data_IF_559742796783
#
_entry.id   IF_559742796783
#
_cell.length_a   1.000
_cell.length_b   1.000
_cell.length_c   1.000
_cell.angle_alpha   90.00
_cell.angle_beta   90.00
_cell.angle_gamma   90.00
#
_symmetry.space_group_name_H-M   'P 1'
#
loop_
_entity.id
_entity.type
_entity.pdbx_description
1 polymer ?
#
# COMPACT_ATOMS: atom_id res chain seq x y z
N UNK A 1 6.64 -36.41 -4.53
CA UNK A 1 5.62 -35.68 -4.08
C UNK A 1 4.67 -36.04 -3.48
N UNK A 2 4.54 -35.74 -2.40
CA UNK A 2 3.41 -36.51 -1.47
C UNK A 2 2.14 -35.85 -1.82
N UNK A 3 1.05 -36.22 -2.49
CA UNK A 3 -0.28 -35.91 -2.98
C UNK A 3 -0.49 -35.09 -1.78
N UNK A 4 -1.08 -33.88 -1.92
CA UNK A 4 -1.62 -32.88 -0.94
C UNK A 4 -3.24 -33.64 -0.24
N UNK A 5 -3.09 -34.22 1.10
CA UNK A 5 -4.35 -34.32 1.54
C UNK A 5 -5.36 -33.37 1.33
N UNK A 6 -6.44 -34.08 1.27
CA UNK A 6 -7.83 -33.15 0.59
C UNK A 6 -8.01 -32.72 2.02
N UNK A 7 -7.78 -31.92 2.84
CA UNK A 7 -8.32 -31.38 4.06
C UNK A 7 -9.69 -31.10 4.05
N UNK A 8 -10.41 -32.02 4.87
CA UNK A 8 -11.82 -31.47 5.25
C UNK A 8 -12.34 -30.50 6.12
N UNK A 9 -12.42 -29.37 5.85
CA UNK A 9 -12.66 -28.26 6.67
C UNK A 9 -14.60 -28.65 7.26
N UNK A 10 -14.61 -27.89 8.69
CA UNK A 10 -15.81 -28.09 8.92
C UNK A 10 -17.00 -27.77 8.00
N UNK A 11 -18.30 -28.35 8.65
CA UNK A 11 -19.33 -27.81 7.39
C UNK A 11 -19.62 -25.98 8.33
N UNK A 12 -19.13 -25.96 9.34
CA UNK A 12 -19.31 -24.67 9.86
C UNK A 12 -18.42 -23.49 9.46
N UNK A 13 -16.94 -24.05 9.05
CA UNK A 13 -16.19 -23.46 8.81
C UNK A 13 -16.52 -22.57 7.53
N UNK A 14 -16.70 -23.98 6.48
CA UNK A 14 -17.39 -23.57 4.97
C UNK A 14 -18.50 -22.79 5.00
N UNK A 15 -19.60 -22.87 5.90
CA UNK A 15 -20.57 -21.54 5.90
C UNK A 15 -20.04 -20.48 6.12
N UNK A 16 -18.94 -20.14 7.65
CA UNK A 16 -18.69 -19.10 7.63
C UNK A 16 -17.92 -18.10 6.56
N UNK A 17 -16.58 -18.72 5.91
CA UNK A 17 -16.29 -18.29 4.61
C UNK A 17 -16.84 -18.04 3.35
N UNK A 18 -17.83 -18.59 3.40
CA UNK A 18 -18.89 -18.59 2.08
C UNK A 18 -19.82 -17.19 2.41
N UNK A 19 -20.05 -17.11 4.04
CA UNK A 19 -20.95 -15.87 4.18
C UNK A 19 -19.77 -14.49 4.32
N UNK A 20 -18.76 -14.59 4.33
CA UNK A 20 -17.77 -13.13 4.27
C UNK A 20 -17.15 -13.34 3.28
N UNK A 21 -17.17 -14.54 2.26
CA UNK A 21 -17.11 -13.73 0.92
C UNK A 21 -18.00 -12.99 0.17
N UNK A 22 -19.01 -13.49 0.84
CA UNK A 22 -20.73 -12.41 0.37
C UNK A 22 -20.44 -10.77 0.76
N UNK A 23 -19.89 -11.04 1.87
CA UNK A 23 -19.67 -9.50 2.38
C UNK A 23 -18.70 -8.50 2.14
N UNK A 24 -17.53 -9.47 1.53
CA UNK A 24 -16.63 -9.16 0.72
C UNK A 24 -17.02 -8.40 -1.03
N UNK A 25 -18.13 -8.96 -1.20
CA UNK A 25 -18.24 -9.05 -2.71
C UNK A 25 -19.48 -7.58 -2.82
N UNK A 26 -20.16 -7.44 -1.86
CA UNK A 26 -21.00 -6.35 -1.37
C UNK A 26 -20.67 -5.02 -0.87
N UNK A 27 -19.81 -5.05 -0.06
CA UNK A 27 -19.30 -4.17 1.13
C UNK A 27 -18.17 -3.46 0.92
N UNK A 28 -16.94 -4.18 -0.65
CA UNK A 28 -15.77 -3.77 -0.23
C UNK A 28 -15.35 -2.48 -1.10
N UNK A 29 -15.01 -1.27 -0.56
CA UNK A 29 -14.41 -0.11 -1.59
C UNK A 29 -13.93 -0.33 -2.94
N UNK A 30 -14.20 0.22 -3.53
CA UNK A 30 -13.99 0.58 -4.95
C UNK A 30 -12.34 0.49 -5.30
N UNK A 31 -11.52 0.67 -4.54
CA UNK A 31 -9.92 0.66 -4.15
C UNK A 31 -9.78 -0.89 -3.37
N UNK A 32 -10.41 -1.81 -3.43
CA UNK A 32 -9.85 -3.21 -2.96
C UNK A 32 -10.91 -4.22 -3.29
N UNK A 33 -9.68 -5.24 -4.46
CA UNK A 33 -9.97 -6.13 -5.17
C UNK A 33 -9.58 -7.21 -4.34
N UNK A 34 -10.58 -8.29 -4.78
CA UNK A 34 -10.09 -9.39 -4.17
C UNK A 34 -10.29 -10.70 -4.70
N UNK A 35 -9.56 -11.67 -4.85
CA UNK A 35 -9.58 -13.27 -5.32
C UNK A 35 -9.58 -14.31 -4.69
N UNK A 36 -10.60 -14.96 -4.59
CA UNK A 36 -10.40 -16.30 -3.98
C UNK A 36 -9.81 -17.29 -4.40
N UNK A 37 -9.27 -18.28 -3.96
CA UNK A 37 -8.43 -19.73 -4.93
C UNK A 37 -9.57 -20.88 -5.56
N UNK A 38 -9.81 -21.31 -6.47
CA UNK A 38 -11.50 -21.98 -7.08
C UNK A 38 -10.39 -23.34 -6.34
N UNK A 39 -9.93 -23.54 -6.03
CA UNK A 39 -9.23 -25.13 -5.54
C UNK A 39 -8.99 -25.00 -4.27
N UNK A 40 -9.33 -23.94 -3.56
CA UNK A 40 -8.60 -23.76 -1.67
C UNK A 40 -9.33 -22.86 -1.48
N UNK A 41 -10.40 -22.85 -0.57
CA UNK A 41 -11.62 -21.98 0.07
C UNK A 41 -11.12 -20.77 0.74
N UNK A 42 -9.88 -22.24 1.57
CA UNK A 42 -8.87 -21.21 2.55
C UNK A 42 -7.85 -19.90 2.18
N UNK A 43 -7.60 -20.04 0.71
CA UNK A 43 -6.87 -19.00 0.71
C UNK A 43 -7.52 -18.30 -0.31
N UNK A 44 -7.16 -16.84 -0.51
CA UNK A 44 -7.23 -15.87 -0.90
C UNK A 44 -6.66 -14.76 -0.80
N UNK A 45 -6.50 -13.78 -2.25
CA UNK A 45 -5.33 -12.55 -2.42
C UNK A 45 -6.00 -11.04 -3.00
N UNK A 46 -5.72 -10.50 -1.81
CA UNK A 46 -6.40 -9.18 -1.77
C UNK A 46 -5.35 -8.40 -2.16
N UNK A 47 -5.56 -7.15 -3.17
CA UNK A 47 -5.01 -5.81 -3.71
C UNK A 47 -5.72 -4.81 -3.39
N UNK A 48 -5.08 -4.13 -2.23
CA UNK A 48 -5.23 -2.17 -1.83
C UNK A 48 -4.68 -1.56 -2.45
N UNK A 49 -5.76 -0.42 -3.60
CA UNK A 49 -4.67 0.35 -4.00
C UNK A 49 -5.12 1.44 -3.06
N UNK A 50 -3.22 2.16 -3.30
CA UNK A 50 -3.48 3.33 -2.18
C UNK A 50 -4.19 4.33 -2.64
N UNK A 51 -4.53 4.83 -1.68
CA UNK A 51 -5.87 6.03 -2.05
C UNK A 51 -5.13 7.33 -1.75
N UNK A 52 -5.71 8.53 -2.81
CA UNK A 52 -5.54 9.71 -2.77
C UNK A 52 -5.24 11.05 -1.67
N UNK A 53 -4.43 11.63 -1.89
CA UNK A 53 -3.73 12.14 -0.85
C UNK A 53 -3.18 11.16 0.22
N UNK A 54 -2.93 10.10 -0.34
CA UNK A 54 -1.75 9.37 0.91
C UNK A 54 -0.59 9.14 0.25
N UNK A 55 1.03 8.93 0.84
CA UNK A 55 2.26 8.84 0.40
C UNK A 55 2.05 7.57 0.06
N UNK A 56 0.77 6.51 -0.44
CA UNK A 56 0.96 5.22 -0.99
C UNK A 56 -0.11 5.04 -2.56
N UNK A 57 -0.34 6.61 -2.61
CA UNK A 57 -1.17 6.38 -4.26
C UNK A 57 -1.12 6.16 -4.77
N UNK A 58 -1.98 5.88 -5.96
CA UNK A 58 -1.74 4.82 -6.94
C UNK A 58 -0.82 3.54 -6.62
N UNK A 59 -0.35 3.58 -5.56
CA UNK A 59 0.37 2.14 -5.30
C UNK A 59 -0.73 1.20 -5.42
N UNK A 60 0.05 -0.18 -5.47
CA UNK A 60 -0.65 -1.68 -5.47
C UNK A 60 -0.44 -2.61 -4.22
N UNK A 61 -0.99 -2.94 -3.40
CA UNK A 61 -0.32 -3.25 -2.40
C UNK A 61 -1.13 -4.99 -1.76
N UNK A 62 -0.26 -5.91 -1.82
CA UNK A 62 -1.05 -7.41 -2.35
C UNK A 62 -0.75 -7.86 -0.62
N UNK A 63 -1.52 -8.97 -0.39
CA UNK A 63 -2.11 -9.37 0.79
C UNK A 63 -2.48 -10.88 0.09
N UNK A 64 -1.94 -11.65 0.85
CA UNK A 64 -2.17 -12.90 0.93
C UNK A 64 -2.90 -13.48 1.78
N UNK A 65 -3.73 -14.24 2.05
CA UNK A 65 -5.02 -14.57 3.01
C UNK A 65 -4.92 -15.83 2.98
N UNK A 66 -4.87 -16.23 4.58
CA UNK A 66 -4.92 -17.76 4.87
C UNK A 66 -6.19 -18.17 6.10
N UNK A 67 -6.89 -18.83 5.78
CA UNK A 67 -8.08 -18.86 6.36
C UNK A 67 -7.78 -20.47 7.46
N UNK A 68 -7.18 -20.28 8.71
CA UNK A 68 -6.66 -21.91 9.49
C UNK A 68 -8.24 -22.71 9.53
N UNK A 69 -7.83 -23.74 9.98
CA UNK A 69 -8.73 -24.82 10.25
C UNK A 69 -9.71 -24.62 11.80
N UNK A 70 -9.32 -23.25 12.75
CA UNK A 70 -9.51 -22.61 13.23
C UNK A 70 -10.20 -21.30 13.15
N UNK A 71 -10.49 -21.07 11.61
CA UNK A 71 -11.65 -20.12 11.72
C UNK A 71 -12.41 -20.34 11.65
N UNK A 72 -13.07 -19.38 12.49
CA UNK A 72 -13.38 -17.41 12.71
C UNK A 72 -12.89 -17.66 14.23
N UNK A 73 -12.43 -19.07 14.69
CA UNK A 73 -12.11 -18.73 16.31
C UNK A 73 -10.81 -18.04 16.36
N UNK A 74 -10.03 -18.16 15.41
CA UNK A 74 -8.84 -17.77 15.26
C UNK A 74 -8.42 -16.28 14.08
N UNK A 75 -8.16 -15.44 14.27
CA UNK A 75 -7.89 -14.66 12.80
C UNK A 75 -7.13 -15.48 11.82
N UNK A 76 -7.35 -14.79 10.37
CA UNK A 76 -6.89 -15.26 9.09
C UNK A 76 -5.10 -14.95 9.16
N UNK A 77 -4.36 -15.72 8.36
CA UNK A 77 -2.96 -15.06 8.50
C UNK A 77 -2.99 -14.62 7.37
N UNK A 78 -2.27 -13.36 7.52
CA UNK A 78 -1.81 -12.51 6.20
C UNK A 78 -0.74 -11.92 6.09
N UNK A 79 0.13 -11.71 4.69
CA UNK A 79 1.32 -12.09 4.25
C UNK A 79 1.41 -10.56 3.17
N UNK A 80 1.85 -10.01 3.49
CA UNK A 80 2.27 -8.54 2.76
C UNK A 80 3.58 -8.84 1.60
N UNK A 81 3.16 -8.76 0.38
CA UNK A 81 4.36 -8.76 -0.80
C UNK A 81 5.18 -7.88 -0.91
N UNK A 82 6.40 -7.71 -0.33
CA UNK A 82 7.31 -6.85 0.38
C UNK A 82 7.97 -6.07 -0.80
N UNK A 83 7.92 -7.18 -1.74
CA UNK A 83 9.32 -6.72 -2.22
C UNK A 83 10.74 -6.49 -1.84
N UNK A 84 10.90 -6.82 -0.58
CA UNK A 84 11.77 -6.44 0.63
C UNK A 84 11.87 -5.00 0.98
N UNK A 85 10.57 -4.13 0.83
CA UNK A 85 10.71 -3.30 1.29
C UNK A 85 9.79 -2.90 2.56
N UNK A 86 10.23 -2.21 3.70
CA UNK A 86 9.31 -1.94 4.54
C UNK A 86 8.89 -0.44 4.69
N UNK A 87 7.84 -0.59 4.23
CA UNK A 87 6.71 0.73 3.52
C UNK A 87 6.03 1.57 4.78
N UNK A 88 5.83 1.22 5.68
CA UNK A 88 5.46 1.26 7.04
C UNK A 88 5.69 0.72 8.51
N UNK A 89 5.43 1.51 9.48
CA UNK A 89 5.44 0.39 10.81
C UNK A 89 5.09 -0.78 10.76
N UNK A 90 3.76 -0.91 10.39
CA UNK A 90 2.90 -2.00 10.37
C UNK A 90 2.89 -3.22 9.28
N UNK A 91 4.34 -3.06 8.29
CA UNK A 91 4.44 -3.78 6.81
C UNK A 91 6.02 -3.84 6.50
N UNK A 92 5.88 -4.90 7.03
CA UNK A 92 7.43 -5.16 7.07
C UNK A 92 8.23 -5.93 5.88
N UNK A 93 9.49 -5.10 5.33
CA UNK A 93 10.45 -6.32 4.27
C UNK A 93 9.88 -7.73 4.59
N UNK A 94 9.67 -8.87 5.73
CA UNK A 94 9.53 -10.13 5.62
C UNK A 94 8.07 -10.13 5.35
N UNK A 95 7.17 -9.11 4.86
CA UNK A 95 5.57 -9.31 4.67
C UNK A 95 5.08 -9.46 6.05
N UNK A 96 5.35 -9.49 7.04
CA UNK A 96 4.77 -9.48 8.49
C UNK A 96 3.96 -8.19 8.22
N UNK A 97 2.69 -8.60 8.67
CA UNK A 97 1.50 -7.14 8.92
C UNK A 97 1.28 -7.11 10.55
N UNK A 98 1.50 -6.33 11.55
CA UNK A 98 1.55 -5.69 12.62
C UNK A 98 -0.30 -4.97 12.62
N UNK A 99 -1.31 -5.88 12.97
CA UNK A 99 -2.09 -5.20 13.76
C UNK A 99 -2.82 -5.92 14.84
N UNK A 100 -3.08 -5.43 15.95
CA UNK A 100 -4.27 -6.03 16.84
C UNK A 100 -5.21 -6.86 16.16
N UNK A 101 -5.82 -6.73 15.46
CA UNK A 101 -6.89 -6.95 14.70
C UNK A 101 -6.55 -8.53 14.27
N UNK A 102 -5.20 -9.15 13.53
CA UNK A 102 -4.45 -10.53 13.46
C UNK A 102 -4.01 -10.80 15.12
N UNK A 103 -4.17 -9.94 15.57
CA UNK A 103 -3.28 -11.13 17.31
C UNK A 103 -1.61 -10.30 17.09
N UNK A 104 -0.93 -9.73 16.32
CA UNK A 104 0.25 -9.27 15.96
C UNK A 104 0.63 -8.36 16.61
N UNK A 105 -0.27 -7.29 17.27
CA UNK A 105 0.18 -6.43 18.21
C UNK A 105 -0.66 -5.68 19.39
N UNK A 106 -0.89 -5.31 19.79
CA UNK A 106 -1.38 -4.93 21.21
C UNK A 106 -2.42 -3.99 20.58
N UNK A 107 -3.51 -4.67 21.52
CA UNK A 107 -4.96 -4.00 21.27
C UNK A 107 -5.93 -3.79 22.19
N UNK A 108 -6.87 -3.24 22.64
CA UNK A 108 -7.76 -3.52 23.43
C UNK A 108 -8.68 -4.56 23.19
N UNK A 109 -9.70 -4.65 23.73
CA UNK A 109 -10.57 -6.18 23.50
C UNK A 109 -11.34 -5.69 22.13
N UNK A 110 -11.60 -4.40 21.80
CA UNK A 110 -12.34 -4.50 20.56
C UNK A 110 -11.73 -4.41 19.22
N UNK A 111 -10.68 -4.08 19.49
CA UNK A 111 -9.47 -4.22 18.65
C UNK A 111 -9.48 -5.43 18.22
N UNK A 112 -8.99 -6.01 19.19
CA UNK A 112 -8.41 -7.62 18.82
C UNK A 112 -9.78 -8.33 17.46
N UNK A 113 -8.84 -9.26 17.44
CA UNK A 113 -9.95 -10.42 16.61
C UNK A 113 -11.31 -11.11 17.02
N UNK A 114 -12.55 -10.54 17.15
CA UNK A 114 -13.85 -10.94 17.64
C UNK A 114 -14.22 -11.76 16.58
N UNK A 115 -14.87 -13.36 16.96
CA UNK A 115 -15.14 -14.07 15.55
C UNK A 115 -16.38 -14.28 14.95
N UNK A 116 -17.08 -13.15 15.57
CA UNK A 116 -18.25 -13.29 15.26
C UNK A 116 -18.94 -11.44 14.85
N UNK A 117 -18.17 -10.82 14.93
CA UNK A 117 -17.82 -9.11 14.14
C UNK A 117 -17.19 -8.77 13.55
N UNK A 118 -15.59 -9.18 13.87
CA UNK A 118 -15.05 -9.32 13.00
C UNK A 118 -15.14 -9.22 11.24
N UNK A 119 -15.28 -8.83 10.04
CA UNK A 119 -15.54 -8.86 9.11
C UNK A 119 -14.59 -8.06 7.67
N UNK A 120 -14.05 -6.89 7.96
CA UNK A 120 -13.53 -6.14 7.09
C UNK A 120 -12.20 -5.62 7.80
N UNK A 121 -11.46 -6.59 7.48
CA UNK A 121 -9.98 -6.40 7.82
C UNK A 121 -9.14 -5.64 6.46
N UNK A 122 -9.07 -5.77 5.43
CA UNK A 122 -9.10 -4.75 3.86
C UNK A 122 -9.00 -3.81 4.22
N UNK A 123 -10.11 -3.43 4.87
CA UNK A 123 -10.46 -1.66 4.89
C UNK A 123 -9.87 -1.53 6.23
N UNK A 124 -9.82 -1.84 7.62
CA UNK A 124 -8.46 -1.64 8.62
C UNK A 124 -7.10 -1.67 7.92
N UNK A 125 -6.74 -2.00 6.68
CA UNK A 125 -5.52 -1.97 6.75
C UNK A 125 -4.98 -0.96 5.87
N UNK A 126 -6.63 -0.53 4.87
CA UNK A 126 -6.74 0.81 4.55
C UNK A 126 -6.16 1.94 4.98
N UNK A 127 -7.38 1.83 5.96
CA UNK A 127 -7.81 2.85 6.77
C UNK A 127 -6.44 3.32 7.97
N UNK A 128 -5.93 2.39 8.87
CA UNK A 128 -4.98 2.56 9.97
C UNK A 128 -3.76 2.67 9.17
N UNK A 129 -3.34 1.75 8.38
CA UNK A 129 -1.65 1.14 8.31
C UNK A 129 -1.75 1.70 6.80
N UNK A 130 -2.48 2.45 5.57
CA UNK A 130 -2.16 2.98 4.57
C UNK A 130 -2.60 4.45 4.27
N UNK A 131 -2.59 5.31 5.57
CA UNK A 131 -2.95 6.27 5.65
C UNK A 131 -2.19 7.67 5.40
N UNK A 132 -2.71 8.70 5.57
CA UNK A 132 -1.87 10.12 5.33
C UNK A 132 -0.94 10.38 6.17
N UNK A 133 -0.51 9.88 7.07
CA UNK A 133 0.54 10.69 8.36
C UNK A 133 0.70 8.90 8.76
N UNK A 134 1.59 7.71 7.93
CA UNK A 134 1.97 6.69 8.59
C UNK A 134 2.76 7.07 9.37
N UNK A 135 3.71 7.84 9.60
CA UNK A 135 4.65 8.45 10.80
C UNK A 135 3.92 7.75 12.20
N UNK A 136 2.97 8.24 12.36
CA UNK A 136 2.06 7.82 13.81
C UNK A 136 1.86 6.34 13.75
N UNK A 137 1.67 5.76 13.21
CA UNK A 137 1.72 4.34 13.06
C UNK A 137 3.14 3.82 13.99
N UNK A 138 4.47 4.60 13.74
CA UNK A 138 5.29 3.86 15.10
C UNK A 138 4.69 3.97 16.88
N UNK A 139 4.71 2.92 17.21
CA UNK A 139 4.62 3.28 18.09
C UNK A 139 5.07 4.02 19.60
N UNK A 140 4.52 4.48 20.62
CA UNK A 140 5.15 5.68 21.27
C UNK A 140 5.35 7.00 20.23
N UNK A 141 5.52 6.92 19.39
CA UNK A 141 4.92 8.56 18.57
C UNK A 141 3.87 9.28 18.42
N UNK A 142 2.75 8.41 18.83
CA UNK A 142 1.67 9.09 18.52
C UNK A 142 1.15 10.51 19.14
N UNK A 143 1.41 10.64 20.43
CA UNK A 143 1.53 11.74 21.22
C UNK A 143 2.47 13.22 20.40
N UNK A 144 3.31 12.83 19.86
CA UNK A 144 4.26 13.71 18.99
C UNK A 144 3.32 14.59 17.87
N UNK A 145 2.11 14.54 17.94
CA UNK A 145 1.19 15.13 17.26
C UNK A 145 0.90 15.92 17.45
N UNK A 146 0.93 16.25 18.86
CA UNK A 146 0.40 17.93 19.87
C UNK A 146 1.92 18.29 19.51
N UNK A 147 2.92 17.82 19.22
CA UNK A 147 4.41 18.92 19.53
C UNK A 147 4.56 19.61 18.17
N UNK A 148 5.39 21.05 18.39
CA UNK A 148 6.02 21.29 17.17
C UNK A 148 6.86 20.40 15.98
N UNK A 149 7.48 19.36 16.54
CA UNK A 149 8.30 18.41 15.98
C UNK A 149 7.92 17.51 15.36
N UNK A 150 6.66 16.96 16.30
CA UNK A 150 6.25 15.93 14.91
C UNK A 150 5.61 16.00 13.97
N UNK A 151 5.28 17.23 13.27
CA UNK A 151 4.62 17.81 11.72
C UNK A 151 5.82 17.28 10.75
N UNK A 152 7.37 17.96 11.25
CA UNK A 152 8.37 18.08 10.14
C UNK A 152 8.54 16.31 9.93
N UNK A 153 8.86 15.94 11.38
CA UNK A 153 9.02 14.10 11.03
C UNK A 153 7.72 13.61 10.28
N UNK A 154 6.84 13.74 10.58
CA UNK A 154 5.48 12.91 10.05
C UNK A 154 5.63 13.43 8.46
N UNK A 155 5.66 14.96 7.94
CA UNK A 155 6.47 14.97 6.56
C UNK A 155 7.60 14.34 5.79
N UNK A 156 8.57 14.13 6.89
CA UNK A 156 9.87 13.61 6.29
C UNK A 156 9.82 12.00 5.87
N UNK A 157 8.92 11.44 6.94
CA UNK A 157 8.45 10.07 6.92
C UNK A 157 7.63 9.92 5.21
N UNK A 158 6.94 10.81 5.14
CA UNK A 158 5.87 10.51 4.59
C UNK A 158 6.59 10.95 2.81
N UNK A 159 7.27 11.68 3.07
CA UNK A 159 8.55 11.89 1.14
C UNK A 159 9.21 10.40 1.86
N UNK A 160 9.91 10.00 1.97
CA UNK A 160 10.37 8.50 2.41
C UNK A 160 9.40 7.84 1.77
N UNK A 161 8.48 7.41 2.53
CA UNK A 161 7.58 6.66 1.82
C UNK A 161 6.87 6.54 0.30
N UNK A 162 6.76 8.02 -0.03
CA UNK A 162 6.52 8.13 -1.46
C UNK A 162 7.54 7.36 -2.29
N UNK A 163 8.41 7.30 -1.58
CA UNK A 163 10.08 7.04 -2.50
C UNK A 163 9.92 5.40 -2.82
N UNK A 164 9.31 4.71 -1.19
CA UNK A 164 9.09 3.56 -1.51
C UNK A 164 8.17 2.58 -1.92
N UNK A 165 6.75 3.47 -2.44
CA UNK A 165 5.62 3.39 -2.64
C UNK A 165 5.99 3.44 -4.15
N UNK A 166 6.90 4.21 -4.81
CA UNK A 166 7.35 4.13 -6.19
C UNK A 166 8.04 2.94 -6.49
N UNK A 167 8.92 2.28 -5.80
CA UNK A 167 9.81 1.27 -5.82
C UNK A 167 8.60 -0.19 -5.77
N UNK A 168 8.06 0.08 -5.12
CA UNK A 168 6.55 -0.68 -4.72
C UNK A 168 5.94 -1.05 -6.33
N UNK A 169 5.98 -0.03 -7.15
CA UNK A 169 4.89 0.23 -8.24
C UNK A 169 5.95 -0.50 -9.67
N UNK A 170 7.68 -0.08 -9.14
CA UNK A 170 8.14 -1.69 -10.20
C UNK A 170 8.49 -2.56 -9.95
N UNK A 171 8.40 -3.12 -8.76
CA UNK A 171 8.63 -4.00 -8.42
C UNK A 171 7.24 -5.15 -8.87
N UNK A 172 6.25 -4.07 -8.67
CA UNK A 172 4.65 -5.27 -8.98
C UNK A 172 4.93 -5.26 -10.38
N UNK A 173 4.99 -4.27 -11.57
CA UNK A 173 5.16 -4.08 -12.57
C UNK A 173 6.25 -4.94 -13.12
N UNK A 174 6.81 -5.34 -12.42
CA UNK A 174 7.91 -6.29 -12.90
C UNK A 174 7.68 -7.60 -12.76
N UNK A 175 7.05 -8.12 -11.69
CA UNK A 175 6.91 -9.30 -10.91
C UNK A 175 5.21 -9.30 -10.30
N UNK A 176 4.38 -9.38 -11.44
CA UNK A 176 3.18 -8.75 -10.86
C UNK A 176 2.71 -10.57 -10.04
N UNK A 177 1.79 -10.23 -8.87
CA UNK A 177 1.43 -11.68 -8.41
C UNK A 177 1.00 -12.55 -9.53
N UNK A 178 0.63 -13.74 -9.48
CA UNK A 178 0.08 -14.84 -10.30
C UNK A 178 -1.83 -14.22 -10.17
N UNK A 179 -1.90 -14.44 -11.57
CA UNK A 179 -3.45 -14.10 -12.05
C UNK A 179 -3.80 -12.24 -12.03
N UNK A 180 -2.84 -11.65 -11.34
CA UNK A 180 -2.98 -10.26 -11.14
C UNK A 180 -2.54 -9.51 -12.16
N UNK A 181 -1.86 -10.34 -13.33
CA UNK A 181 -0.48 -9.50 -14.33
C UNK A 181 -1.61 -8.81 -15.06
N UNK A 182 -2.46 -8.93 -15.42
CA UNK A 182 -3.81 -8.43 -16.01
C UNK A 182 -4.14 -7.08 -15.54
N UNK A 183 -4.50 -7.13 -14.00
CA UNK A 183 -5.09 -6.20 -13.52
C UNK A 183 -3.88 -5.32 -13.04
N UNK A 184 -2.61 -5.53 -12.97
CA UNK A 184 -1.62 -4.56 -12.24
C UNK A 184 -1.32 -4.11 -13.97
N UNK A 185 -1.13 -4.52 -14.96
CA UNK A 185 -0.80 -3.60 -16.18
C UNK A 185 -2.06 -2.58 -16.49
N UNK A 186 -3.31 -3.10 -16.56
CA UNK A 186 -4.66 -2.47 -17.08
C UNK A 186 -4.76 -0.73 -15.89
N UNK A 187 -4.17 -1.35 -14.65
CA UNK A 187 -4.07 -0.53 -13.50
C UNK A 187 -3.18 0.88 -14.01
N UNK A 188 -1.61 0.74 -14.03
CA UNK A 188 -0.95 1.16 -13.92
C UNK A 188 -0.90 1.70 -15.56
N UNK A 189 -1.19 1.50 -16.62
CA UNK A 189 -1.17 2.21 -18.20
C UNK A 189 -2.51 2.87 -17.94
N UNK A 190 -3.94 2.92 -17.12
CA UNK A 190 -4.96 3.94 -16.72
C UNK A 190 -4.10 5.27 -15.82
N UNK A 191 -3.51 4.62 -14.93
CA UNK A 191 -2.89 5.61 -14.16
C UNK A 191 -1.36 6.60 -14.03
N UNK A 192 -0.66 5.97 -15.63
CA UNK A 192 0.52 6.32 -15.38
C UNK A 192 0.23 7.85 -15.53
N UNK A 193 -0.70 8.37 -16.72
CA UNK A 193 -0.47 9.84 -16.65
C UNK A 193 -0.54 10.57 -15.09
N UNK A 194 -1.52 10.16 -14.33
CA UNK A 194 -1.87 10.91 -13.35
C UNK A 194 -0.31 10.80 -12.39
N UNK A 195 0.14 9.44 -12.36
CA UNK A 195 1.17 9.23 -11.28
C UNK A 195 2.57 10.24 -11.75
N UNK A 196 2.61 10.42 -13.20
CA UNK A 196 3.32 11.66 -13.54
C UNK A 196 3.10 12.86 -12.95
N UNK A 197 1.96 13.16 -13.23
CA UNK A 197 1.23 14.44 -12.83
C UNK A 197 1.92 14.71 -11.69
N UNK A 198 1.85 13.40 -10.53
CA UNK A 198 2.07 13.72 -9.26
C UNK A 198 3.32 14.15 -8.62
N UNK A 199 4.26 13.11 -9.06
CA UNK A 199 5.50 13.16 -9.21
C UNK A 199 5.83 14.55 -9.54
N UNK A 200 5.73 15.37 -10.75
CA UNK A 200 6.00 16.58 -11.26
C UNK A 200 5.61 17.37 -10.23
N UNK A 201 4.29 17.68 -9.46
CA UNK A 201 4.23 18.61 -9.17
C UNK A 201 4.92 18.43 -7.14
N UNK A 202 5.56 17.53 -7.31
CA UNK A 202 6.14 17.09 -6.40
C UNK A 202 7.90 17.28 -5.94
N UNK A 203 8.21 17.21 -7.48
CA UNK A 203 9.48 17.76 -7.82
C UNK A 203 9.42 19.64 -8.17
N UNK A 204 8.29 19.86 -8.66
CA UNK A 204 8.14 21.44 -7.72
C UNK A 204 8.31 21.91 -6.76
N UNK A 205 8.03 20.73 -5.99
CA UNK A 205 8.08 21.60 -3.94
C UNK A 205 6.85 20.89 -3.53
N UNK A 206 5.42 21.17 -4.22
CA UNK A 206 4.26 20.54 -4.02
C UNK A 206 4.43 18.95 -2.62
N UNK A 207 3.65 19.39 -1.00
CA UNK A 207 3.66 18.33 -0.32
C UNK A 207 2.98 17.19 -0.82
N UNK A 208 3.41 15.81 -0.19
CA UNK A 208 3.01 14.67 -0.89
C UNK A 208 1.64 13.94 -0.11
N UNK A 209 1.09 13.54 -1.23
CA UNK A 209 -0.78 13.68 -1.02
C UNK A 209 -1.26 14.97 -1.13
N UNK A 210 -0.74 15.75 -1.67
CA UNK A 210 -1.62 17.21 -2.02
C UNK A 210 -2.27 16.60 -3.19
N UNK A 211 -3.90 17.44 -3.10
CA UNK A 211 -4.47 17.52 -4.31
C UNK A 211 -4.67 19.34 -4.87
N UNK A 212 -4.36 19.31 -5.90
CA UNK A 212 -3.14 20.11 -6.74
C UNK A 212 -4.31 21.12 -6.43
N UNK A 213 -4.22 22.09 -5.34
CA UNK A 213 -4.78 23.70 -5.69
C UNK A 213 -3.42 24.51 -5.01
N UNK A 214 -3.04 25.44 -5.55
CA UNK A 214 -1.37 25.97 -5.04
C UNK A 214 -1.49 26.65 -3.63
N UNK A 215 0.22 26.02 -3.38
CA UNK A 215 0.49 26.84 -1.88
C UNK A 215 2.00 26.57 -1.99
N UNK A 216 2.98 26.95 -1.78
CA UNK A 216 4.15 27.33 -0.94
C UNK A 216 5.35 26.34 -1.21
N UNK A 217 6.17 26.16 -1.35
CA UNK A 217 7.33 25.10 -1.33
C UNK A 217 7.10 24.49 -0.45
N UNK A 218 7.40 23.38 0.32
CA UNK A 218 7.09 22.58 1.29
C UNK A 218 8.55 21.19 1.11
N UNK A 219 8.46 20.62 0.04
CA UNK A 219 8.94 19.51 -0.21
C UNK A 219 10.50 19.43 -0.06
N UNK A 220 11.25 18.82 0.22
CA UNK A 220 12.67 18.91 0.94
C UNK A 220 13.55 18.29 -0.50
N UNK A 221 14.54 19.18 -0.54
CA UNK A 221 15.48 19.15 -1.52
C UNK A 221 15.79 17.80 -2.09
N UNK A 222 16.18 16.91 -1.11
CA UNK A 222 16.13 15.48 -1.22
C UNK A 222 15.19 14.49 -1.85
N UNK A 223 13.87 15.03 -0.90
CA UNK A 223 12.96 14.49 -1.77
C UNK A 223 12.71 14.64 -3.46
N UNK A 224 12.77 16.30 -3.43
CA UNK A 224 12.49 16.38 -5.08
C UNK A 224 13.58 16.05 -5.63
N UNK A 225 14.75 15.70 -5.70
CA UNK A 225 15.84 15.49 -6.20
C UNK A 225 15.58 13.72 -6.40
N UNK A 226 15.61 12.76 -5.48
CA UNK A 226 15.16 11.35 -5.33
C UNK A 226 13.68 11.13 -6.33
N UNK A 227 12.53 11.87 -6.35
CA UNK A 227 11.90 11.48 -6.97
C UNK A 227 11.84 11.78 -8.55
N UNK A 228 12.49 12.46 -8.91
CA UNK A 228 12.98 13.17 -10.30
C UNK A 228 13.98 12.18 -10.90
N UNK A 229 14.94 11.40 -9.79
CA UNK A 229 15.73 10.35 -10.59
C UNK A 229 15.02 8.93 -10.32
N UNK A 230 14.54 8.98 -9.05
CA UNK A 230 13.54 6.75 -9.66
C UNK A 230 12.65 7.51 -10.35
N UNK A 231 12.04 8.05 -10.53
CA UNK A 231 10.78 8.22 -11.71
C UNK A 231 11.42 8.09 -12.93
N UNK A 232 12.22 8.40 -13.54
CA UNK A 232 13.18 7.72 -14.65
C UNK A 232 12.33 6.08 -14.94
N UNK A 233 12.68 5.43 -13.82
CA UNK A 233 12.68 3.94 -13.95
C UNK A 233 11.54 4.03 -13.74
N UNK A 234 10.40 4.49 -13.39
CA UNK A 234 9.13 4.32 -13.19
C UNK A 234 8.13 4.26 -14.81
N UNK A 235 8.84 5.76 -15.24
CA UNK A 235 8.16 6.13 -16.48
C UNK A 235 8.53 5.23 -17.51
N UNK A 236 9.69 4.71 -17.79
CA UNK A 236 10.61 3.58 -18.41
C UNK A 236 9.37 1.94 -18.19
N UNK A 237 9.63 1.90 -17.08
CA UNK A 237 7.99 0.52 -17.01
C UNK A 237 6.65 0.78 -17.25
N UNK A 238 6.53 2.20 -17.34
CA UNK A 238 4.66 2.73 -18.52
C UNK A 238 5.24 2.94 -19.79
N UNK A 239 6.18 3.03 -20.09
CA UNK A 239 6.10 3.16 -21.72
C UNK A 239 6.39 1.41 -22.29
N UNK A 240 6.86 0.65 -21.11
CA UNK A 240 6.84 -0.93 -21.28
C UNK A 240 5.42 -1.51 -21.61
N UNK A 241 4.69 -0.79 -21.02
CA UNK A 241 2.91 -0.75 -20.86
C UNK A 241 2.13 -0.47 -22.26
N UNK A 242 3.22 0.08 -22.44
CA UNK A 242 2.37 1.15 -23.83
C UNK A 242 2.18 2.88 -24.04
N UNK A 243 2.28 3.14 -22.66
CA UNK A 243 2.13 4.48 -22.35
C UNK A 243 3.08 5.35 -22.83
N UNK A 244 3.52 5.22 -23.96
CA UNK A 244 4.95 5.75 -24.75
C UNK A 244 5.00 7.50 -24.51
N UNK A 245 4.13 8.15 -24.81
CA UNK A 245 3.95 9.81 -24.32
C UNK A 245 4.45 10.67 -23.07
N UNK A 246 5.03 9.46 -22.39
CA UNK A 246 5.54 9.67 -20.51
C UNK A 246 7.14 10.36 -20.75
N UNK A 247 7.64 9.72 -21.66
CA UNK A 247 9.38 9.28 -22.14
C UNK A 247 9.54 10.94 -21.74
N UNK A 248 9.30 12.11 -22.24
CA UNK A 248 9.28 13.41 -22.10
C UNK A 248 8.98 13.91 -21.40
N UNK A 249 7.83 13.55 -20.42
CA UNK A 249 6.93 14.49 -19.53
C UNK A 249 7.40 14.65 -18.14
N UNK A 250 8.13 14.03 -17.75
CA UNK A 250 9.04 14.02 -17.05
C UNK A 250 10.05 15.03 -15.95
N UNK A 251 9.95 15.71 -15.43
CA UNK A 251 10.81 16.80 -15.17
C UNK A 251 11.83 16.87 -14.42
N UNK A 252 12.97 17.26 -14.97
CA UNK A 252 14.55 16.77 -14.68
C UNK A 252 14.46 17.17 -13.04
N UNK A 253 15.78 17.21 -12.49
CA UNK A 253 16.02 17.29 -10.49
C UNK A 253 16.15 18.92 -10.44
N UNK A 254 15.88 19.24 -9.39
CA UNK A 254 15.81 20.38 -9.44
C UNK A 254 17.18 21.31 -8.72
N UNK A 255 17.50 22.30 -9.90
CA UNK A 255 18.89 22.90 -9.97
C UNK A 255 19.08 23.27 -8.21
N UNK A 256 20.18 23.22 -7.65
CA UNK A 256 20.74 23.82 -6.72
C UNK A 256 21.43 25.37 -7.15
N UNK A 257 20.69 26.41 -7.10
CA UNK A 257 21.57 27.70 -7.17
C UNK A 257 22.42 27.98 -6.17
N UNK A 258 23.78 27.09 -5.72
CA UNK A 258 24.69 27.74 -4.92
C UNK A 258 25.10 29.28 -5.32
N UNK A 259 24.70 29.78 -4.83
CA UNK A 259 25.00 31.55 -4.45
C UNK A 259 26.67 31.49 -3.55
N UNK A 260 27.11 31.31 -4.62
CA UNK A 260 28.89 31.87 -4.65
C UNK A 260 28.77 33.29 -4.18
N UNK A 261 28.47 33.71 -3.25
CA UNK A 261 28.29 35.22 -3.08
C UNK A 261 29.42 35.36 -2.72
N UNK A 262 30.55 36.38 -3.76
CA UNK A 262 31.89 36.83 -3.11
C UNK A 262 31.80 37.79 -2.23
#
# INVERSE_FOLDING_TARGET
MEPAVDRKHSRYWAKKIQADWKILEKDLPETIFVRACESRMDLMRAVIIGAEGTPYHDGLFFLDIHFPDTYPSVAPMVHYHSGGLTINPNLYNSGHVCLSLFGTWYGNTRENWLPQESTMLLVSIQGLILNRKPYYNEPFVGWTKWTPLGEPFSKGYSENVFILSLRTMVYIMRKPPNHFEEFVRSHYFVRARDIVKAANAYIDGAPVGSIVKGTSQSGSMKFRTEVAVFMKTVVDEFVKLGVKELQDKLKPPPVIHTNTSR
#
